data_IF_796479385469
#
_entry.id   IF_796479385469
#
_cell.length_a   1.000
_cell.length_b   1.000
_cell.length_c   1.000
_cell.angle_alpha   90.00
_cell.angle_beta   90.00
_cell.angle_gamma   90.00
#
_symmetry.space_group_name_H-M   'P 1'
#
loop_
_entity.id
_entity.type
_entity.pdbx_description
1 polymer ?
#
# COMPACT_ATOMS: atom_id res chain seq x y z
N UNK A 1 -6.65 -6.00 32.31
CA UNK A 1 -6.33 -7.46 32.16
C UNK A 1 -5.26 -7.45 31.03
N UNK A 2 -5.49 -7.30 29.63
CA UNK A 2 -5.37 -7.37 28.58
C UNK A 2 -3.95 -6.26 28.28
N UNK A 3 -4.28 -5.19 28.29
CA UNK A 3 -3.22 -3.85 28.44
C UNK A 3 -1.76 -4.58 28.79
N UNK A 4 -2.06 -5.49 30.55
CA UNK A 4 -0.88 -5.67 31.00
C UNK A 4 -0.48 -6.67 30.38
N UNK A 5 -0.92 -7.77 30.08
CA UNK A 5 -0.55 -8.76 29.11
C UNK A 5 0.24 -8.51 27.85
N UNK A 6 -0.07 -7.57 27.24
CA UNK A 6 0.59 -7.23 25.83
C UNK A 6 2.02 -6.50 26.48
N UNK A 7 1.75 -5.92 27.29
CA UNK A 7 2.90 -4.82 28.13
C UNK A 7 4.08 -5.75 28.92
N UNK A 8 3.36 -6.92 28.83
CA UNK A 8 4.35 -8.38 29.66
C UNK A 8 4.81 -8.79 28.69
N UNK A 9 3.96 -9.19 27.32
CA UNK A 9 4.60 -9.97 26.23
C UNK A 9 5.79 -8.86 25.75
N UNK A 10 5.63 -7.28 25.28
CA UNK A 10 7.08 -6.64 24.66
C UNK A 10 7.90 -6.91 26.17
N UNK A 11 7.62 -6.74 26.91
CA UNK A 11 9.04 -6.74 27.92
C UNK A 11 9.46 -8.03 27.83
N UNK A 12 8.91 -9.37 27.80
CA UNK A 12 9.36 -10.51 27.45
C UNK A 12 10.31 -10.43 26.05
N UNK A 13 9.97 -10.19 25.17
CA UNK A 13 10.46 -10.00 23.98
C UNK A 13 11.44 -8.71 23.33
N UNK A 14 11.96 -8.37 24.79
CA UNK A 14 12.83 -7.30 24.67
C UNK A 14 12.45 -5.74 23.72
N UNK A 15 10.93 -6.15 23.16
CA UNK A 15 10.62 -5.23 22.24
C UNK A 15 10.10 -3.92 22.67
N UNK A 16 10.33 -2.82 22.36
CA UNK A 16 10.05 -1.41 22.69
C UNK A 16 8.57 -1.08 22.04
N UNK A 17 7.63 -0.86 22.97
CA UNK A 17 6.17 -0.41 22.39
C UNK A 17 5.41 0.02 23.45
N UNK A 18 4.47 1.01 23.31
CA UNK A 18 3.59 1.91 24.54
C UNK A 18 1.90 1.43 23.64
N UNK A 19 1.21 0.63 24.90
CA UNK A 19 0.27 0.10 24.90
C UNK A 19 -0.65 1.01 24.95
N UNK A 20 -1.73 1.66 24.12
CA UNK A 20 -3.29 2.39 24.67
C UNK A 20 -4.45 1.45 24.74
N UNK A 21 -5.62 1.61 25.20
CA UNK A 21 -6.57 1.50 25.21
C UNK A 21 -7.09 1.89 23.63
N UNK A 22 -7.68 1.76 22.94
CA UNK A 22 -8.82 2.10 21.64
C UNK A 22 -10.20 2.14 22.54
N UNK A 23 -10.90 3.25 21.40
CA UNK A 23 -12.08 3.66 21.89
C UNK A 23 -12.93 2.61 22.36
N UNK A 24 -12.82 1.22 21.96
CA UNK A 24 -13.73 -0.12 22.07
C UNK A 24 -13.06 -0.84 22.95
N UNK A 25 -14.17 -1.54 23.97
CA UNK A 25 -13.44 -2.44 25.19
C UNK A 25 -13.13 -3.69 24.33
N UNK A 26 -11.70 -4.20 24.99
CA UNK A 26 -10.99 -5.18 24.70
C UNK A 26 -10.31 -5.12 23.22
N UNK A 27 -9.53 -3.97 22.60
CA UNK A 27 -9.02 -3.84 21.52
C UNK A 27 -7.57 -3.18 22.19
N UNK A 28 -6.77 -2.89 21.74
CA UNK A 28 -5.41 -2.36 21.94
C UNK A 28 -4.63 -1.68 20.92
N UNK A 29 -3.88 -0.29 21.21
CA UNK A 29 -3.46 -0.24 20.14
C UNK A 29 -1.92 -0.11 20.39
N UNK A 30 -0.73 -0.44 19.59
CA UNK A 30 0.88 -1.02 20.15
C UNK A 30 1.40 0.26 19.78
N UNK A 31 1.88 1.22 19.33
CA UNK A 31 3.02 2.08 19.02
C UNK A 31 4.07 2.02 19.55
N UNK A 32 5.07 1.69 17.95
CA UNK A 32 6.19 1.49 18.12
C UNK A 32 7.51 2.99 17.97
N UNK A 33 8.06 2.90 19.19
CA UNK A 33 8.98 4.15 18.63
C UNK A 33 9.88 3.75 17.65
N UNK A 34 10.08 4.98 16.96
CA UNK A 34 11.48 5.14 16.32
C UNK A 34 12.83 4.92 16.93
N UNK A 35 13.45 4.28 16.48
CA UNK A 35 14.97 3.91 17.22
C UNK A 35 15.88 4.05 15.99
N UNK A 36 16.57 5.51 17.09
CA UNK A 36 18.03 5.81 16.54
C UNK A 36 17.25 7.03 15.23
N UNK A 37 17.50 7.36 14.53
CA UNK A 37 17.36 8.25 12.81
C UNK A 37 18.01 7.86 11.26
N UNK A 38 17.36 6.53 10.97
CA UNK A 38 17.64 6.43 10.06
C UNK A 38 17.54 6.57 8.81
N UNK A 39 18.16 6.73 7.76
CA UNK A 39 17.79 8.09 6.51
C UNK A 39 16.48 6.74 5.64
N UNK A 40 15.35 7.68 5.43
CA UNK A 40 14.42 7.18 4.24
C UNK A 40 14.29 7.64 2.98
N UNK A 41 14.70 6.68 2.02
CA UNK A 41 14.50 6.73 0.32
C UNK A 41 13.20 7.45 0.09
N UNK A 42 12.92 8.33 0.16
CA UNK A 42 11.28 8.19 -0.35
C UNK A 42 11.19 8.42 -2.16
N UNK A 43 10.93 7.69 -3.07
CA UNK A 43 10.55 7.72 -4.09
C UNK A 43 9.59 7.69 -4.72
N UNK A 44 9.89 8.38 -5.44
CA UNK A 44 8.06 9.29 -5.97
C UNK A 44 8.71 9.49 -7.80
N UNK A 45 7.99 8.94 -8.53
CA UNK A 45 7.70 8.42 -9.90
C UNK A 45 6.32 9.84 -10.24
N UNK A 46 6.92 10.31 -11.47
CA UNK A 46 6.28 11.70 -12.05
C UNK A 46 6.31 11.57 -13.15
N UNK A 47 5.18 12.17 -14.16
CA UNK A 47 4.93 12.30 -15.73
C UNK A 47 4.40 13.80 -15.75
N UNK A 48 4.24 14.69 -15.96
CA UNK A 48 3.80 15.96 -16.16
C UNK A 48 3.24 16.58 -14.78
N UNK A 49 2.20 16.76 -14.32
CA UNK A 49 1.20 16.76 -12.96
C UNK A 49 2.24 17.34 -12.29
N UNK A 50 2.65 18.82 -12.30
CA UNK A 50 3.32 19.81 -11.67
C UNK A 50 2.46 19.74 -10.32
N UNK A 51 1.49 20.39 -10.00
CA UNK A 51 0.92 20.44 -9.36
C UNK A 51 0.22 19.84 -8.14
N UNK A 52 0.03 18.54 -8.63
CA UNK A 52 -0.16 16.96 -8.28
C UNK A 52 1.40 16.79 -7.39
N UNK A 53 2.51 16.64 -8.28
CA UNK A 53 3.71 16.94 -7.44
C UNK A 53 4.31 17.99 -6.85
N UNK A 54 3.92 18.93 -6.56
CA UNK A 54 4.11 19.76 -6.06
C UNK A 54 3.12 19.63 -4.18
N UNK A 55 2.05 19.03 -4.66
CA UNK A 55 1.21 19.29 -2.92
C UNK A 55 2.22 17.91 -2.26
N UNK A 56 1.86 16.82 -3.19
CA UNK A 56 2.99 15.89 -2.42
C UNK A 56 3.97 15.95 -1.64
N UNK A 57 4.91 17.27 -2.57
CA UNK A 57 6.57 17.63 -1.66
C UNK A 57 6.07 18.44 -0.49
N UNK A 58 5.09 19.31 -0.88
CA UNK A 58 4.72 19.97 0.73
C UNK A 58 4.29 19.46 1.57
N UNK A 59 3.65 18.36 1.49
CA UNK A 59 3.11 17.33 2.49
C UNK A 59 4.12 16.84 3.15
N UNK A 60 5.24 16.60 2.22
CA UNK A 60 6.51 15.82 2.92
C UNK A 60 7.28 16.54 3.82
N UNK A 61 7.32 18.07 3.10
CA UNK A 61 8.05 19.11 3.98
C UNK A 61 7.37 19.76 4.99
N UNK A 62 6.11 19.90 5.30
CA UNK A 62 5.24 21.00 6.53
C UNK A 62 4.35 20.20 7.20
N UNK A 63 3.85 18.44 6.49
CA UNK A 63 3.08 17.72 7.51
C UNK A 63 3.48 16.33 7.52
N UNK A 64 4.92 16.09 7.79
CA UNK A 64 5.29 14.94 7.80
C UNK A 64 6.21 15.81 9.12
N UNK A 65 6.16 14.44 10.51
CA UNK A 65 6.95 14.53 11.73
C UNK A 65 8.45 14.56 11.37
N UNK A 66 8.65 12.94 11.03
CA UNK A 66 10.42 12.37 10.31
C UNK A 66 10.43 13.45 9.34
N UNK A 67 11.97 14.11 9.80
CA UNK A 67 12.41 14.79 8.82
C UNK A 67 13.82 14.03 8.18
N UNK A 68 14.54 13.15 9.06
CA UNK A 68 15.38 12.38 8.50
C UNK A 68 15.04 11.40 6.85
N UNK A 69 14.59 12.53 6.00
CA UNK A 69 14.73 11.48 4.94
C UNK A 69 15.04 12.07 3.37
N UNK A 70 15.68 11.46 2.57
CA UNK A 70 15.89 12.06 0.80
C UNK A 70 14.76 11.81 -0.29
N UNK A 71 14.57 13.08 -0.76
CA UNK A 71 13.13 12.41 -2.20
C UNK A 71 14.38 11.89 -3.46
N UNK A 72 13.79 10.90 -4.13
CA UNK A 72 13.96 10.88 -5.16
C UNK A 72 13.19 10.92 -6.27
N UNK A 73 12.97 12.06 -7.17
CA UNK A 73 11.69 12.06 -7.90
C UNK A 73 12.56 11.13 -9.85
N UNK A 74 11.79 10.59 -10.03
CA UNK A 74 12.23 9.73 -10.95
C UNK A 74 10.97 10.54 -12.57
N UNK A 75 11.62 11.34 -13.28
CA UNK A 75 11.13 12.04 -14.17
C UNK A 75 10.53 11.01 -15.68
N UNK A 76 9.51 10.95 -15.50
CA UNK A 76 9.43 9.62 -16.97
C UNK A 76 8.30 10.58 -18.12
N UNK A 77 9.36 10.56 -18.93
CA UNK A 77 8.98 11.46 -20.45
C UNK A 77 7.87 12.15 -20.49
N UNK A 78 7.97 13.49 -19.33
CA UNK A 78 7.08 14.51 -19.27
C UNK A 78 7.16 15.63 -21.00
N UNK A 79 6.33 16.45 -21.20
CA UNK A 79 5.85 16.92 -22.23
C UNK A 79 5.87 17.99 -21.70
N UNK A 80 5.42 18.95 -20.75
CA UNK A 80 4.63 20.01 -20.53
C UNK A 80 6.28 21.04 -20.00
N UNK A 81 6.61 22.19 -20.80
CA UNK A 81 7.23 23.32 -20.19
C UNK A 81 7.25 23.55 -18.64
N UNK A 82 6.26 23.30 -18.11
CA UNK A 82 5.64 23.63 -16.70
C UNK A 82 6.30 23.14 -15.86
N UNK A 83 6.45 21.45 -15.67
CA UNK A 83 7.03 20.31 -15.12
C UNK A 83 8.74 20.97 -15.32
N UNK A 84 9.18 20.80 -16.62
CA UNK A 84 10.44 20.85 -16.28
C UNK A 84 10.77 22.48 -15.90
N UNK A 85 10.08 23.71 -15.95
CA UNK A 85 10.51 24.98 -14.93
C UNK A 85 10.66 24.33 -13.42
N UNK A 86 9.70 23.49 -13.17
CA UNK A 86 9.54 22.87 -11.76
C UNK A 86 10.26 22.10 -11.04
N UNK A 87 10.86 21.26 -12.31
CA UNK A 87 11.78 20.71 -11.85
C UNK A 87 13.48 21.39 -11.78
N UNK A 88 13.80 22.39 -12.53
CA UNK A 88 14.79 23.24 -11.94
C UNK A 88 14.79 24.40 -11.10
N UNK A 89 13.26 24.42 -10.52
CA UNK A 89 13.24 25.35 -9.27
C UNK A 89 13.52 24.21 -7.89
N UNK A 90 13.16 23.14 -8.13
CA UNK A 90 13.69 21.89 -6.90
C UNK A 90 14.95 21.59 -6.92
N UNK A 91 16.13 21.92 -7.94
CA UNK A 91 17.23 21.59 -7.86
C UNK A 91 18.54 22.44 -7.24
N UNK A 92 17.88 23.33 -6.42
CA UNK A 92 18.30 23.92 -5.14
C UNK A 92 18.14 22.59 -3.58
N UNK A 93 17.12 22.27 -3.89
CA UNK A 93 16.54 21.42 -3.08
C UNK A 93 17.41 20.39 -2.78
N UNK A 94 18.57 20.22 -1.44
CA UNK A 94 19.48 19.34 -1.36
C UNK A 94 18.86 17.94 -0.69
N UNK A 95 17.70 18.28 -0.17
CA UNK A 95 17.51 16.81 0.05
C UNK A 95 16.49 16.15 -1.64
N UNK A 96 16.38 17.01 -2.40
CA UNK A 96 15.44 16.54 -3.94
C UNK A 96 16.74 15.94 -4.65
N UNK A 97 16.45 14.76 -5.14
CA UNK A 97 17.23 14.03 -6.11
C UNK A 97 16.46 13.83 -7.48
N UNK A 98 16.70 14.42 -8.32
CA UNK A 98 15.71 14.30 -9.86
C UNK A 98 16.69 12.80 -10.81
N UNK A 99 15.69 12.13 -10.89
CA UNK A 99 16.29 10.80 -12.00
C UNK A 99 15.43 10.87 -13.03
N UNK A 100 15.92 10.61 -14.56
CA UNK A 100 15.36 10.79 -15.30
C UNK A 100 15.40 9.09 -16.05
N UNK A 101 14.17 9.16 -16.57
CA UNK A 101 13.67 7.69 -16.91
C UNK A 101 13.00 7.47 -18.38
N UNK A 102 13.95 7.55 -19.66
CA UNK A 102 13.58 8.15 -20.58
C UNK A 102 13.19 6.59 -21.32
N UNK A 103 12.66 5.65 -20.99
CA UNK A 103 11.60 4.82 -21.48
C UNK A 103 10.49 4.78 -21.11
N UNK A 104 9.67 3.88 -21.61
CA UNK A 104 8.24 3.14 -21.60
C UNK A 104 7.70 3.03 -20.00
N UNK A 105 6.87 3.79 -19.63
CA UNK A 105 6.27 3.34 -18.46
C UNK A 105 6.37 2.05 -17.97
N UNK A 106 7.17 2.22 -16.65
CA UNK A 106 6.90 0.29 -16.32
C UNK A 106 7.02 0.75 -14.89
N UNK A 107 6.19 0.64 -14.23
CA UNK A 107 6.26 0.93 -12.58
C UNK A 107 7.43 0.73 -12.39
N UNK A 108 7.16 -0.85 -11.85
CA UNK A 108 8.06 -2.00 -11.31
C UNK A 108 9.48 -1.35 -11.81
N UNK A 109 10.03 -1.18 -13.09
CA UNK A 109 11.53 -0.42 -13.55
C UNK A 109 11.75 0.43 -13.21
N UNK A 110 10.88 1.93 -13.25
CA UNK A 110 11.07 3.02 -12.41
C UNK A 110 11.33 2.69 -10.89
N UNK A 111 10.60 2.18 -10.36
CA UNK A 111 11.09 2.07 -8.49
C UNK A 111 12.58 1.03 -8.29
N UNK A 112 12.21 0.07 -9.35
CA UNK A 112 13.61 -0.79 -9.00
C UNK A 112 15.32 0.24 -9.44
N UNK A 113 15.03 0.95 -10.76
CA UNK A 113 15.93 2.11 -10.88
C UNK A 113 16.08 3.36 -10.04
N UNK A 114 15.35 3.96 -9.33
CA UNK A 114 15.50 4.03 -7.85
C UNK A 114 16.06 4.39 -7.30
N UNK A 115 15.43 2.92 -6.69
CA UNK A 115 15.89 2.21 -5.26
C UNK A 115 17.34 1.68 -5.30
N UNK A 116 18.40 1.41 -6.89
CA UNK A 116 19.30 1.48 -6.55
C UNK A 116 20.16 3.21 -6.56
N UNK A 117 19.34 4.11 -6.59
CA UNK A 117 20.10 5.38 -6.23
C UNK A 117 20.07 5.85 -4.78
N UNK A 118 18.89 5.09 -4.22
CA UNK A 118 18.61 5.38 -3.09
C UNK A 118 19.58 4.77 -1.69
N UNK A 119 19.95 5.87 -0.69
CA UNK A 119 21.11 6.11 0.17
C UNK A 119 20.68 6.00 1.28
N UNK A 120 18.78 5.67 1.69
CA UNK A 120 18.58 5.29 3.05
C UNK A 120 18.54 3.78 3.21
N UNK A 121 18.53 3.31 4.78
CA UNK A 121 18.06 2.09 5.12
C UNK A 121 16.66 1.47 4.68
N UNK A 122 16.24 2.58 4.29
CA UNK A 122 14.53 2.54 4.17
C UNK A 122 14.06 3.02 2.58
N UNK A 123 13.13 2.49 2.03
CA UNK A 123 12.92 2.78 0.34
C UNK A 123 11.27 3.26 0.92
N UNK A 124 10.49 4.16 0.85
CA UNK A 124 9.59 4.65 0.94
C UNK A 124 8.75 4.45 -0.56
N UNK A 125 8.21 3.52 -1.60
CA UNK A 125 7.72 4.07 -2.51
C UNK A 125 6.35 4.93 -2.25
N UNK A 126 6.07 5.98 -3.10
CA UNK A 126 5.18 6.98 -2.76
C UNK A 126 4.67 7.44 -4.09
N UNK A 127 3.01 7.28 -4.40
CA UNK A 127 2.64 7.97 -5.10
C UNK A 127 2.57 9.46 -5.55
N UNK A 128 2.74 10.18 -6.43
CA UNK A 128 2.72 11.70 -6.03
C UNK A 128 1.64 12.10 -6.45
N UNK A 129 0.80 11.30 -6.26
CA UNK A 129 -0.66 12.16 -6.00
C UNK A 129 -1.23 11.54 -4.36
N UNK A 130 -0.51 11.28 -3.29
CA UNK A 130 -0.73 10.99 -2.00
C UNK A 130 -0.88 12.68 -0.80
N UNK A 131 -1.66 12.82 -0.38
CA UNK A 131 -1.91 13.61 1.03
C UNK A 131 -1.83 13.15 2.35
N UNK A 132 -0.82 13.32 3.32
CA UNK A 132 -0.63 12.68 4.77
C UNK A 132 -2.20 13.78 5.30
N UNK A 133 -2.84 13.06 6.49
CA UNK A 133 -3.73 13.12 7.31
C UNK A 133 -3.31 13.63 8.62
N UNK A 134 -2.82 12.52 8.92
CA UNK A 134 -1.36 12.74 10.33
C UNK A 134 -0.22 13.16 10.21
N UNK A 135 0.39 13.73 10.96
CA UNK A 135 1.73 14.46 10.97
C UNK A 135 2.85 13.40 11.18
N UNK A 136 2.46 12.16 11.88
CA UNK A 136 3.57 11.12 12.46
C UNK A 136 3.23 10.17 11.56
N UNK A 137 2.68 9.91 10.77
CA UNK A 137 2.72 8.57 9.54
C UNK A 137 3.85 7.87 9.43
N UNK A 138 4.69 8.60 8.80
CA UNK A 138 5.84 8.02 8.91
C UNK A 138 6.68 7.63 9.75
N UNK A 139 6.51 8.25 11.11
CA UNK A 139 7.06 7.37 12.43
C UNK A 139 6.49 6.48 13.06
N UNK A 140 4.81 6.37 12.32
CA UNK A 140 4.10 5.14 13.04
C UNK A 140 4.51 3.95 11.80
N UNK A 141 4.97 4.03 10.59
CA UNK A 141 5.42 3.16 9.53
C UNK A 141 6.84 2.66 10.01
N UNK A 142 7.31 3.67 10.20
CA UNK A 142 8.70 3.28 10.67
C UNK A 142 9.22 2.39 12.15
N UNK A 143 8.47 3.13 13.15
CA UNK A 143 8.51 2.41 13.84
C UNK A 143 8.21 0.36 14.02
N UNK A 144 7.17 0.14 13.01
CA UNK A 144 6.86 -0.85 12.81
C UNK A 144 7.37 -1.71 11.89
N UNK A 145 7.83 -0.89 10.35
CA UNK A 145 9.05 -1.43 9.85
C UNK A 145 10.41 -1.65 10.51
N UNK A 146 11.04 -1.20 11.82
CA UNK A 146 12.41 -1.70 12.29
C UNK A 146 11.82 -2.40 12.97
N UNK A 147 10.84 -3.37 13.00
CA UNK A 147 11.08 -4.84 14.05
C UNK A 147 11.65 -5.72 12.60
N UNK A 148 12.23 -6.89 13.46
CA UNK A 148 13.40 -7.80 13.12
C UNK A 148 12.50 -8.69 11.77
N UNK A 149 11.46 -9.06 12.19
CA UNK A 149 10.52 -9.90 11.56
C UNK A 149 9.69 -9.03 10.16
N UNK A 150 9.52 -8.07 10.32
CA UNK A 150 8.55 -6.69 9.62
C UNK A 150 9.63 -6.61 8.30
N UNK A 151 9.07 -7.05 6.73
CA UNK A 151 9.38 -6.50 6.14
C UNK A 151 9.11 -5.35 5.31
N UNK A 152 7.85 -5.06 5.36
CA UNK A 152 7.41 -4.20 4.86
C UNK A 152 5.92 -3.69 5.22
N UNK A 153 5.44 -2.00 5.60
CA UNK A 153 4.84 -1.80 5.92
C UNK A 153 3.65 -0.33 5.16
N UNK A 154 2.31 -0.91 4.62
CA UNK A 154 1.55 -0.05 3.82
C UNK A 154 0.82 0.24 4.79
N UNK A 155 0.08 1.84 4.38
CA UNK A 155 -0.59 2.94 4.93
C UNK A 155 -1.87 2.51 4.49
N UNK A 156 -2.75 3.08 5.62
CA UNK A 156 -4.39 3.38 5.03
C UNK A 156 -4.40 4.52 4.17
N UNK A 157 -4.88 3.94 3.00
CA UNK A 157 -5.55 5.10 2.29
C UNK A 157 -6.82 5.73 1.64
N UNK A 158 -7.22 6.35 1.62
CA UNK A 158 -8.49 6.82 1.50
C UNK A 158 -8.88 7.58 0.56
N UNK A 159 -9.91 7.59 -0.07
CA UNK A 159 -10.29 8.57 -1.48
C UNK A 159 -10.94 10.25 -0.46
N UNK A 160 -10.64 10.81 -1.42
CA UNK A 160 -11.42 12.32 -1.15
C UNK A 160 -12.48 12.65 -0.57
N UNK A 161 -13.40 11.62 -0.63
CA UNK A 161 -14.51 11.62 -0.27
C UNK A 161 -15.04 10.94 1.54
N UNK A 162 -13.52 10.29 1.90
CA UNK A 162 -13.55 10.03 3.18
C UNK A 162 -13.96 8.75 3.09
N UNK A 163 -13.93 7.92 2.08
CA UNK A 163 -14.29 5.93 1.88
C UNK A 163 -12.55 5.81 1.79
N UNK A 164 -12.93 4.07 2.39
CA UNK A 164 -11.10 3.31 2.53
C UNK A 164 -11.15 3.26 0.66
N UNK A 165 -9.72 3.57 0.87
CA UNK A 165 -9.15 2.92 -0.59
C UNK A 165 -8.29 1.48 -0.37
N UNK A 166 -7.78 1.78 0.92
CA UNK A 166 -6.43 0.39 0.64
C UNK A 166 -6.23 0.51 2.55
N UNK A 167 -7.03 -1.25 3.22
CA UNK A 167 -6.06 -1.17 4.20
C UNK A 167 -6.14 -3.08 4.19
N UNK A 168 -4.94 -2.83 3.39
CA UNK A 168 -4.26 -4.24 2.93
C UNK A 168 -5.34 -5.16 1.98
N UNK A 169 -4.50 -5.92 1.04
CA UNK A 169 -4.47 -6.88 0.43
C UNK A 169 -4.72 -8.25 0.67
N UNK A 170 -5.95 -8.81 -0.22
CA UNK A 170 -6.07 -10.34 0.11
C UNK A 170 -6.11 -11.12 -0.97
N UNK A 171 -5.42 -12.30 -1.19
CA UNK A 171 -4.62 -13.03 -1.90
C UNK A 171 -6.45 -13.95 -2.76
N UNK A 172 -6.53 -14.03 -4.11
CA UNK A 172 -7.71 -14.02 -4.51
C UNK A 172 -9.09 -13.95 -4.25
N UNK A 173 -8.91 -12.57 -3.58
CA UNK A 173 -9.79 -12.08 -3.66
C UNK A 173 -10.03 -10.67 -5.08
N UNK A 174 -11.13 -11.49 -5.77
CA UNK A 174 -11.66 -10.60 -6.84
C UNK A 174 -10.60 -11.56 -8.03
N UNK A 175 -10.46 -12.47 -7.59
CA UNK A 175 -9.53 -13.68 -9.03
C UNK A 175 -8.07 -14.00 -8.48
N UNK A 176 -7.64 -12.87 -8.02
CA UNK A 176 -5.86 -12.64 -8.00
C UNK A 176 -5.82 -11.83 -6.51
N UNK A 177 -6.23 -10.76 -6.19
CA UNK A 177 -5.81 -9.64 -5.17
C UNK A 177 -6.70 -8.46 -5.20
N UNK A 178 -6.88 -8.33 -3.70
CA UNK A 178 -8.21 -7.23 -3.52
C UNK A 178 -7.73 -6.34 -2.55
N UNK A 179 -7.93 -5.21 -2.38
CA UNK A 179 -8.24 -4.18 -1.24
C UNK A 179 -9.14 -4.46 -0.61
N UNK A 180 -9.11 -4.34 0.60
CA UNK A 180 -10.03 -4.59 1.74
C UNK A 180 -11.04 -3.20 2.35
N UNK A 181 -12.13 -3.56 2.75
CA UNK A 181 -13.21 -2.31 3.20
C UNK A 181 -12.97 -1.43 1.95
N UNK A 182 -12.96 -1.58 0.65
CA UNK A 182 -13.40 -0.70 -0.30
C UNK A 182 -14.34 0.23 0.22
N UNK A 183 -14.83 1.28 0.15
CA UNK A 183 -15.78 2.60 -0.44
C UNK A 183 -16.64 2.26 1.11
N UNK A 184 -16.13 1.74 2.70
CA UNK A 184 -16.23 1.76 3.44
C UNK A 184 -15.98 3.36 4.39
N UNK A 185 -16.89 3.73 5.09
CA UNK A 185 -16.49 5.16 5.71
C UNK A 185 -14.98 4.66 6.25
N UNK A 186 -14.18 5.78 6.23
CA UNK A 186 -12.92 5.60 6.93
C UNK A 186 -12.54 5.90 8.36
N UNK A 187 -13.67 6.32 8.86
CA UNK A 187 -14.08 5.98 10.41
C UNK A 187 -14.66 4.85 10.85
N UNK A 188 -14.74 3.82 10.42
CA UNK A 188 -15.37 2.71 10.88
C UNK A 188 -14.54 2.02 11.12
N UNK A 189 -14.33 0.98 12.06
CA UNK A 189 -13.13 -0.06 12.35
C UNK A 189 -13.38 -1.76 11.66
N UNK A 190 -15.18 -1.68 10.46
CA UNK A 190 -14.37 -2.77 10.27
C UNK A 190 -14.63 -3.96 11.03
N UNK A 191 -14.84 -5.13 10.05
CA UNK A 191 -14.84 -6.68 10.88
C UNK A 191 -13.96 -6.58 11.81
N UNK A 192 -14.47 -6.94 13.45
CA UNK A 192 -13.25 -6.93 14.08
C UNK A 192 -11.79 -6.06 14.38
N UNK A 193 -12.18 -5.15 13.92
CA UNK A 193 -11.28 -3.80 14.41
C UNK A 193 -10.22 -4.22 12.64
N UNK A 194 -10.80 -4.41 11.75
CA UNK A 194 -9.32 -5.35 11.06
C UNK A 194 -8.97 -3.64 10.15
N UNK A 195 -10.09 -3.03 10.04
CA UNK A 195 -9.44 -1.51 8.98
C UNK A 195 -8.83 -0.33 10.15
N UNK A 196 -8.58 -0.82 11.71
CA UNK A 196 -8.56 -0.02 12.30
C UNK A 196 -7.50 -0.38 13.10
N UNK A 197 -7.01 -1.61 13.68
CA UNK A 197 -5.84 -2.25 13.83
C UNK A 197 -4.73 -2.37 13.00
N UNK A 198 -3.23 -2.78 13.75
CA UNK A 198 -2.08 -3.04 12.86
C UNK A 198 -2.88 -4.61 12.34
N UNK A 199 -2.50 -5.04 11.29
CA UNK A 199 -2.60 -6.33 10.90
C UNK A 199 -1.28 -7.08 10.21
N UNK A 200 -1.13 -7.65 10.20
CA UNK A 200 -0.25 -8.96 9.02
C UNK A 200 -1.39 -9.06 7.97
N UNK A 201 -0.88 -8.89 6.91
CA UNK A 201 -1.71 -9.31 5.65
C UNK A 201 -0.81 -9.61 4.65
N UNK A 202 -1.53 -10.01 3.69
CA UNK A 202 -0.07 -11.18 2.32
C UNK A 202 0.04 -9.86 1.83
N UNK A 203 -0.56 -8.68 1.32
CA UNK A 203 0.23 -7.79 0.41
C UNK A 203 -0.50 -6.11 0.97
N UNK A 204 0.22 -4.92 0.59
CA UNK A 204 -0.21 -3.87 0.27
C UNK A 204 0.37 -3.35 -0.67
N UNK A 205 -0.68 -1.94 -0.86
CA UNK A 205 -0.01 -1.43 -2.24
C UNK A 205 0.84 -0.76 -2.19
N UNK A 206 1.92 -0.48 -3.15
CA UNK A 206 2.86 0.37 -2.99
C UNK A 206 2.48 2.01 -3.42
N UNK A 207 1.25 2.37 -3.24
CA UNK A 207 1.04 3.46 -3.60
C UNK A 207 1.50 4.54 -2.55
N UNK A 208 1.65 3.85 -0.64
CA UNK A 208 2.41 4.18 0.48
C UNK A 208 2.87 2.82 0.55
N UNK A 209 3.97 2.21 0.78
CA UNK A 209 4.76 1.50 1.02
C UNK A 209 6.39 1.66 1.32
N UNK A 210 6.19 1.49 2.90
CA UNK A 210 7.60 1.54 3.26
C UNK A 210 8.50 -0.13 3.75
N UNK A 211 9.60 0.08 3.67
CA UNK A 211 10.49 -1.33 3.37
C UNK A 211 12.20 -1.28 3.56
N UNK A 212 12.23 -1.87 4.05
CA UNK A 212 13.63 -1.94 4.42
C UNK A 212 14.43 -2.33 3.52
N UNK A 213 15.30 -1.53 3.17
CA UNK A 213 16.00 -1.95 1.76
C UNK A 213 16.75 -2.80 1.25
N UNK A 214 17.33 -3.16 2.54
CA UNK A 214 18.16 -4.80 2.57
C UNK A 214 17.07 -5.59 2.09
N UNK A 215 15.60 -6.00 2.80
CA UNK A 215 14.85 -7.06 2.13
C UNK A 215 14.09 -6.92 0.98
N UNK A 216 14.11 -5.69 0.41
CA UNK A 216 13.74 -5.22 -0.90
C UNK A 216 14.54 -5.86 -1.65
N UNK A 217 16.38 -5.60 -1.33
CA UNK A 217 16.96 -6.19 -2.29
C UNK A 217 17.42 -8.13 -2.42
N UNK A 218 17.17 -8.26 -1.03
CA UNK A 218 16.70 -9.78 -1.20
C UNK A 218 15.81 -10.29 -1.85
N UNK A 219 14.38 -9.63 -1.89
CA UNK A 219 13.15 -10.17 -2.30
C UNK A 219 13.63 -9.50 -4.31
N UNK A 220 14.54 -9.54 -4.79
CA UNK A 220 14.97 -9.33 -5.73
C UNK A 220 14.37 -7.97 -6.41
N UNK A 221 13.56 -7.05 -5.96
CA UNK A 221 12.95 -5.99 -6.08
C UNK A 221 11.60 -6.20 -6.83
N UNK A 222 11.10 -5.22 -7.26
CA UNK A 222 9.71 -4.89 -7.99
C UNK A 222 10.31 -6.15 -9.30
N UNK A 223 8.62 -6.94 -9.76
CA UNK A 223 9.06 -7.84 -11.04
C UNK A 223 8.84 -6.60 -12.39
N UNK A 224 9.39 -6.60 -13.65
CA UNK A 224 9.30 -5.84 -14.47
C UNK A 224 8.30 -6.28 -15.43
N UNK A 225 8.19 -7.64 -15.70
CA UNK A 225 7.01 -8.00 -16.09
C UNK A 225 5.73 -7.88 -15.82
N UNK A 226 5.56 -7.08 -14.18
CA UNK A 226 4.14 -6.63 -13.90
C UNK A 226 4.19 -4.99 -13.93
N UNK A 227 4.29 -4.44 -15.08
CA UNK A 227 4.50 -3.31 -15.62
C UNK A 227 3.65 -2.01 -14.45
N UNK A 228 2.66 -2.75 -14.53
CA UNK A 228 1.13 -1.45 -14.04
C UNK A 228 0.69 -2.50 -12.51
N UNK A 229 -0.24 -3.21 -12.66
CA UNK A 229 -0.81 -4.05 -11.92
C UNK A 229 -0.19 -4.96 -11.33
N UNK A 230 -0.42 -5.53 -9.99
CA UNK A 230 0.37 -7.04 -9.15
C UNK A 230 1.31 -6.87 -9.00
N UNK A 231 2.31 -5.65 -9.34
CA UNK A 231 3.91 -5.42 -8.92
C UNK A 231 3.76 -5.32 -7.45
N UNK A 232 3.02 -5.08 -6.45
CA UNK A 232 3.37 -4.72 -5.29
C UNK A 232 2.46 -6.06 -4.52
N UNK A 233 2.01 -6.60 -5.02
CA UNK A 233 1.25 -8.13 -4.44
C UNK A 233 2.08 -9.05 -4.98
N UNK A 234 3.27 -8.98 -5.96
CA UNK A 234 4.02 -9.59 -6.18
C UNK A 234 5.55 -9.58 -5.27
N UNK A 235 5.88 -8.05 -5.35
CA UNK A 235 6.73 -8.27 -4.10
C UNK A 235 6.40 -8.49 -2.95
N UNK A 236 5.20 -8.33 -2.39
CA UNK A 236 4.78 -8.16 -0.94
C UNK A 236 4.95 -10.39 -0.57
N UNK A 237 4.64 -10.88 -1.80
CA UNK A 237 4.67 -12.47 -1.68
C UNK A 237 6.15 -12.99 -1.79
N UNK A 238 7.19 -12.30 -2.50
CA UNK A 238 8.24 -12.43 -2.48
C UNK A 238 9.06 -12.29 -1.24
N UNK A 239 8.32 -11.10 -0.45
CA UNK A 239 9.26 -10.85 0.55
C UNK A 239 9.17 -11.56 1.70
N UNK A 240 7.13 -12.17 1.95
CA UNK A 240 6.94 -13.66 2.69
C UNK A 240 7.12 -14.41 2.43
N UNK A 241 7.64 -14.40 1.15
CA UNK A 241 8.14 -16.44 0.77
C UNK A 241 10.30 -16.23 1.47
N UNK A 242 10.06 -15.12 1.84
CA UNK A 242 11.72 -14.67 2.69
C UNK A 242 11.58 -14.71 4.11
N UNK A 243 10.73 -15.19 4.76
CA UNK A 243 9.83 -15.59 6.18
C UNK A 243 9.46 -14.06 7.01
N UNK A 244 9.61 -12.82 6.15
CA UNK A 244 9.10 -11.44 6.44
C UNK A 244 7.42 -11.16 6.58
N UNK A 245 7.24 -10.77 7.46
CA UNK A 245 5.74 -9.79 7.56
C UNK A 245 5.46 -9.04 6.49
N UNK A 246 4.45 -8.94 6.51
CA UNK A 246 3.95 -7.55 5.65
C UNK A 246 2.68 -6.97 6.50
N UNK A 247 2.78 -5.80 6.77
CA UNK A 247 2.13 -5.23 7.99
C UNK A 247 1.10 -3.87 7.26
N UNK A 248 -0.36 -4.15 7.37
CA UNK A 248 -1.11 -2.90 7.43
C UNK A 248 -1.25 -2.27 8.34
N UNK A 249 -1.18 -0.70 8.56
CA UNK A 249 -0.20 -0.11 9.71
C UNK A 249 -1.89 0.92 9.30
N UNK A 250 -3.08 1.06 9.91
CA UNK A 250 -4.37 1.79 10.08
C UNK A 250 -3.89 3.38 10.46
N UNK A 251 -2.78 3.78 11.41
CA UNK A 251 -2.21 5.09 11.74
C UNK A 251 -1.78 5.91 11.18
N UNK A 252 -0.90 5.10 10.41
CA UNK A 252 -0.61 5.96 9.43
C UNK A 252 -1.63 6.40 8.03
N UNK A 253 -1.79 7.61 8.01
CA UNK A 253 -3.08 7.95 7.05
C UNK A 253 -3.33 9.20 6.31
N UNK A 254 -3.04 8.67 5.06
CA UNK A 254 -2.97 9.47 3.33
C UNK A 254 -4.37 9.34 2.77
N UNK A 255 -4.48 10.65 2.19
CA UNK A 255 -5.55 10.37 1.33
C UNK A 255 -4.57 10.09 -0.47
N UNK A 256 -5.68 9.78 -0.74
CA UNK A 256 -4.73 9.25 -2.47
C UNK A 256 -5.81 9.50 -3.81
N UNK A 257 -5.56 10.22 -4.18
CA UNK A 257 -6.33 11.11 -5.51
C UNK A 257 -6.61 10.00 -6.46
N UNK A 258 -6.53 9.62 -6.81
CA UNK A 258 -6.51 8.36 -7.78
C UNK A 258 -7.09 8.62 -9.29
N UNK A 259 -6.14 8.39 -10.25
CA UNK A 259 -6.68 8.48 -11.78
C UNK A 259 -6.56 9.48 -12.44
N UNK A 260 -6.30 10.60 -11.95
CA UNK A 260 -5.49 11.32 -12.86
C UNK A 260 -5.46 11.00 -14.23
N UNK A 261 -3.66 10.37 -13.88
CA UNK A 261 -2.92 10.32 -14.83
C UNK A 261 -3.01 9.12 -15.67
N UNK A 262 -3.97 8.05 -14.96
CA UNK A 262 -4.08 6.61 -15.73
C UNK A 262 -5.11 6.00 -16.86
N UNK A 263 -5.77 7.02 -16.98
CA UNK A 263 -7.21 6.49 -17.59
C UNK A 263 -7.70 5.61 -17.07
N UNK A 264 -8.38 5.23 -17.79
CA UNK A 264 -9.73 3.99 -18.26
C UNK A 264 -8.45 2.93 -18.58
N UNK A 265 -8.57 1.15 -17.97
CA UNK A 265 -8.31 0.77 -18.94
C UNK A 265 -9.09 -0.03 -20.01
N UNK A 266 -9.21 0.78 -20.83
CA UNK A 266 -10.46 0.59 -22.08
C UNK A 266 -9.83 0.02 -23.25
N UNK A 267 -8.18 0.68 -23.61
CA UNK A 267 -7.75 0.34 -24.49
C UNK A 267 -7.40 -1.42 -24.80
N UNK A 268 -7.02 -2.02 -26.29
CA UNK A 268 -6.85 -3.44 -26.52
C UNK A 268 -5.57 -3.12 -25.57
N UNK A 269 -4.34 -2.47 -25.46
CA UNK A 269 -3.48 -2.46 -25.04
C UNK A 269 -2.83 -2.44 -23.56
N UNK A 270 -3.92 -2.22 -23.18
CA UNK A 270 -4.07 -2.13 -21.90
C UNK A 270 -4.48 -3.23 -21.17
N UNK A 271 -5.77 -3.79 -21.90
CA UNK A 271 -6.82 -4.71 -21.67
C UNK A 271 -5.49 -6.14 -21.83
N UNK A 272 -4.60 -6.12 -22.60
CA UNK A 272 -3.92 -7.40 -23.01
C UNK A 272 -2.74 -7.35 -22.06
N UNK A 273 -2.27 -6.26 -21.93
CA UNK A 273 -0.97 -6.16 -20.52
C UNK A 273 -1.79 -6.54 -19.69
N UNK A 274 -3.10 -6.30 -18.84
CA UNK A 274 -3.74 -6.65 -17.57
C UNK A 274 -3.86 -8.03 -17.82
N UNK A 275 -4.21 -8.85 -18.91
CA UNK A 275 -4.74 -10.08 -18.93
C UNK A 275 -3.43 -11.23 -18.62
N UNK A 276 -1.94 -9.99 -19.29
CA UNK A 276 -0.64 -11.27 -19.45
C UNK A 276 0.04 -10.86 -17.94
N UNK A 277 -0.13 -9.80 -17.03
CA UNK A 277 -0.23 -9.67 -15.57
C UNK A 277 -0.79 -10.37 -14.74
N UNK A 278 -2.39 -11.12 -15.45
CA UNK A 278 -3.07 -11.99 -14.07
C UNK A 278 -2.29 -13.32 -14.66
N UNK A 279 -1.88 -13.65 -15.32
CA UNK A 279 -1.40 -14.47 -16.07
C UNK A 279 0.21 -14.83 -15.27
N UNK A 280 0.64 -13.92 -15.26
CA UNK A 280 2.06 -14.09 -14.48
C UNK A 280 1.70 -14.37 -13.16
N UNK A 281 0.77 -13.49 -12.71
CA UNK A 281 -0.12 -13.95 -11.14
C UNK A 281 -0.16 -15.51 -11.43
N UNK A 282 -0.99 -16.28 -11.86
CA UNK A 282 -1.50 -17.34 -11.68
C UNK A 282 -0.22 -18.04 -12.21
N UNK A 283 0.78 -17.93 -12.87
CA UNK A 283 1.48 -18.75 -13.15
C UNK A 283 2.65 -19.08 -12.04
N UNK A 284 3.00 -17.96 -11.50
CA UNK A 284 4.01 -17.49 -10.00
C UNK A 284 3.40 -18.02 -8.77
N UNK A 285 1.92 -17.71 -8.49
CA UNK A 285 1.38 -17.17 -7.18
C UNK A 285 0.26 -18.76 -7.19
N UNK A 286 0.35 -19.95 -7.94
CA UNK A 286 -0.61 -20.43 -8.12
C UNK A 286 -0.84 -21.36 -6.69
N UNK A 287 -0.45 -21.87 -6.23
CA UNK A 287 -0.40 -22.17 -4.63
C UNK A 287 -0.91 -21.30 -3.68
N UNK A 288 -0.60 -20.17 -3.26
CA UNK A 288 -0.97 -19.71 -2.54
C UNK A 288 -3.11 -18.80 -3.46
N UNK A 289 -3.21 -19.24 -4.28
CA UNK A 289 -4.30 -18.86 -5.19
C UNK A 289 -5.07 -19.80 -4.67
N UNK A 290 -4.83 -21.53 -5.00
CA UNK A 290 -5.16 -22.96 -4.56
C UNK A 290 -5.61 -22.76 -3.04
N UNK A 291 -4.65 -22.76 -2.23
CA UNK A 291 -4.71 -22.61 -0.90
C UNK A 291 -5.31 -21.86 -0.35
N UNK A 292 -5.81 -20.53 -0.61
CA UNK A 292 -5.95 -19.59 -0.01
C UNK A 292 -4.74 -18.77 0.67
N UNK A 293 -5.57 -17.29 1.16
CA UNK A 293 -4.78 -16.51 1.60
C UNK A 293 -4.76 -17.38 3.22
N UNK A 294 -3.03 -17.21 3.67
CA UNK A 294 -2.93 -17.31 4.92
C UNK A 294 -3.03 -16.14 6.18
N UNK A 295 -3.29 -14.97 5.39
CA UNK A 295 -3.73 -14.07 6.39
C UNK A 295 -5.26 -13.66 6.42
N UNK A 296 -6.48 -15.01 5.76
CA UNK A 296 -7.97 -14.73 5.53
C UNK A 296 -8.28 -15.70 5.83
N UNK A 297 -9.24 -15.76 6.50
CA UNK A 297 -9.83 -17.21 7.00
C UNK A 297 -10.58 -17.39 5.96
N UNK A 298 -10.28 -19.04 5.28
CA UNK A 298 -11.45 -19.64 4.24
C UNK A 298 -12.88 -19.75 3.80
N UNK A 299 -13.34 -19.69 5.34
CA UNK A 299 -14.84 -19.45 5.52
C UNK A 299 -15.33 -18.04 4.84
N UNK A 300 -14.34 -17.11 4.83
CA UNK A 300 -15.12 -15.03 4.45
C UNK A 300 -15.27 -15.82 2.45
N UNK A 301 -16.10 -14.47 2.52
CA UNK A 301 -16.10 -14.06 0.90
C UNK A 301 -14.58 -14.16 0.06
N UNK A 302 -14.34 -14.19 -0.69
CA UNK A 302 -13.54 -13.87 -2.23
C UNK A 302 -14.02 -12.52 -2.77
N UNK A 303 -15.94 -12.50 -2.77
CA UNK A 303 -16.17 -11.91 -3.62
C UNK A 303 -16.80 -10.49 -3.06
N UNK A 304 -16.76 -10.61 -1.59
CA UNK A 304 -17.13 -9.08 -1.01
C UNK A 304 -15.85 -8.47 -0.29
N UNK A 305 -15.66 -7.43 -0.40
CA UNK A 305 -14.13 -7.13 0.44
C UNK A 305 -14.50 -6.32 1.91
N UNK A 306 -15.63 -7.28 2.47
CA UNK A 306 -15.80 -6.72 3.75
C UNK A 306 -15.57 -7.53 5.09
N UNK A 307 -14.91 -8.73 4.88
CA UNK A 307 -14.96 -10.22 5.75
C UNK A 307 -16.16 -10.86 5.87
N UNK A 308 -17.18 -10.84 4.68
CA UNK A 308 -18.50 -11.35 4.78
C UNK A 308 -18.54 -12.94 4.96
N UNK A 309 -19.10 -14.05 5.37
CA UNK A 309 -18.86 -14.94 5.42
C UNK A 309 -19.24 -15.41 4.15
N UNK A 310 -18.68 -16.88 3.55
CA UNK A 310 -19.00 -17.32 1.90
C UNK A 310 -20.80 -17.81 2.35
N UNK A 311 -21.69 -17.78 1.13
CA UNK A 311 -22.80 -18.42 1.04
C UNK A 311 -22.39 -19.86 1.49
N UNK A 312 -23.67 -19.90 1.79
CA UNK A 312 -24.08 -21.73 2.35
C UNK A 312 -24.45 -21.99 0.74
N UNK A 313 -23.97 -23.26 0.18
CA UNK A 313 -24.54 -23.87 -1.02
C UNK A 313 -25.88 -24.19 -0.66
N UNK A 314 -27.20 -23.80 -1.64
CA UNK A 314 -28.09 -24.31 -1.15
C UNK A 314 -29.01 -23.55 0.20
N UNK A 315 -28.05 -22.32 0.70
CA UNK A 315 -29.01 -21.52 1.81
C UNK A 315 -28.84 -20.12 0.98
N UNK A 316 -29.64 -19.75 -0.62
CA UNK A 316 -29.71 -18.69 -1.00
C UNK A 316 -30.76 -18.09 -0.42
N UNK A 317 -31.19 -17.19 0.77
CA UNK A 317 -31.87 -16.56 1.32
C UNK A 317 -33.19 -15.92 -0.08
N UNK A 318 -34.08 -15.77 -0.01
CA UNK A 318 -34.87 -14.70 -1.06
C UNK A 318 -34.84 -12.98 -1.04
N UNK A 319 -33.22 -12.79 -0.01
CA UNK A 319 -33.44 -11.53 0.20
C UNK A 319 -32.51 -11.37 -1.30
N UNK A 320 -31.53 -12.42 -1.53
CA UNK A 320 -30.36 -12.10 -3.06
C UNK A 320 -31.46 -12.05 -3.84
N UNK A 321 -32.00 -12.58 -4.17
CA UNK A 321 -32.68 -12.45 -6.10
C UNK A 321 -33.29 -10.59 -6.16
N UNK A 322 -33.50 -10.33 -4.74
CA UNK A 322 -33.84 -8.73 -5.53
C UNK A 322 -32.97 -7.83 -5.64
N UNK A 323 -31.63 -8.10 -5.42
CA UNK A 323 -30.86 -7.18 -5.25
C UNK A 323 -30.02 -7.58 -6.91
N UNK A 324 -30.11 -8.81 -7.47
CA UNK A 324 -29.62 -8.65 -8.60
C UNK A 324 -29.89 -8.04 -9.98
N UNK A 325 -31.32 -7.65 -9.80
CA UNK A 325 -32.03 -7.19 -10.66
C UNK A 325 -31.71 -5.52 -10.88
N UNK A 326 -31.17 -5.11 -9.84
CA UNK A 326 -30.96 -3.46 -9.26
C UNK A 326 -29.46 -3.57 -9.56
N UNK A 327 -28.68 -4.60 -9.07
CA UNK A 327 -27.18 -4.30 -9.44
C UNK A 327 -26.29 -4.27 -10.76
N UNK A 328 -27.02 -4.93 -11.82
CA UNK A 328 -26.05 -4.59 -13.06
C UNK A 328 -25.95 -3.68 -13.46
N UNK A 329 -26.56 -2.37 -13.16
CA UNK A 329 -25.87 -0.92 -13.66
C UNK A 329 -24.07 -0.57 -12.62
N UNK A 330 -24.01 -1.16 -11.79
CA UNK A 330 -22.90 -0.52 -11.12
C UNK A 330 -21.72 -1.60 -11.59
N UNK A 331 -21.62 -2.60 -11.53
CA UNK A 331 -20.65 -3.57 -11.63
C UNK A 331 -19.86 -3.31 -13.28
N UNK A 332 -20.27 -2.37 -14.04
CA UNK A 332 -19.22 -2.26 -15.29
C UNK A 332 -18.28 -1.16 -15.37
N UNK A 333 -17.99 -0.89 -13.64
CA UNK A 333 -16.84 0.07 -13.88
C UNK A 333 -15.41 -0.12 -13.07
N UNK A 334 -15.33 -1.86 -13.18
CA UNK A 334 -13.87 -2.23 -12.41
C UNK A 334 -14.30 -3.76 -13.23
N UNK A 335 -14.42 -4.00 -14.42
CA UNK A 335 -13.51 -5.16 -15.56
C UNK A 335 -12.87 -4.50 -16.23
#
# INVERSE_FOLDING_TARGET
AGKRAIEAHLKRTGTKGEVSHTQDLGFYRVKYPVQGKPLVSVIIPNKDEKETLQTCLEMLEKNTGYQNFEIIIVENNSTTDEIFRYYKELSGNRKIHLLRWGKEFNYSAINNFAAAHAKGEYLLFLNNDVKSINPDWLEEMLGVCQRPEVGGVGAKLIYPDNTIQHAGCVIGMGGIAGHMFVDMPADRTGYLHKASLLQDMSAVTAACLLMKKEVFEQAGGFTEELAVAFNDVDLCLKVRKNGYLIVYDPYAKLYHMESKTRGAEDSKEKVRRFQTEIEYMRCHWIDILKNGDPCYNKNLSLTKWNYSLKPIPGMETEAGQKKEKTGRKSCRKYQ
#
